data_IF_944265578842
#
_entry.id   IF_944265578842
#
_cell.length_a   1.000
_cell.length_b   1.000
_cell.length_c   1.000
_cell.angle_alpha   90.00
_cell.angle_beta   90.00
_cell.angle_gamma   90.00
#
_symmetry.space_group_name_H-M   'P 1'
#
loop_
_entity.id
_entity.type
_entity.pdbx_description
1 polymer ?
#
# COMPACT_ATOMS: atom_id res chain seq x y z
N UNK A 1 22.44 -9.25 2.13
CA UNK A 1 21.42 -9.73 1.46
C UNK A 1 20.02 -8.92 2.49
N UNK A 2 18.95 -8.99 2.13
CA UNK A 2 18.32 -7.55 2.65
C UNK A 2 17.08 -8.26 2.87
N UNK A 3 16.27 -8.53 4.27
CA UNK A 3 15.46 -8.72 5.11
C UNK A 3 13.99 -7.87 5.22
N UNK A 4 13.43 -7.82 4.03
CA UNK A 4 12.33 -6.93 3.92
C UNK A 4 10.78 -7.41 4.76
N UNK A 5 10.46 -6.57 5.61
CA UNK A 5 9.13 -7.06 6.35
C UNK A 5 7.61 -6.10 4.99
N UNK A 6 6.77 -6.71 5.26
CA UNK A 6 5.88 -5.87 4.48
C UNK A 6 4.68 -6.53 5.10
N UNK A 7 3.69 -5.10 5.45
CA UNK A 7 2.20 -5.73 5.84
C UNK A 7 1.26 -6.18 4.83
N UNK A 8 0.92 -6.74 4.68
CA UNK A 8 0.09 -7.81 3.79
C UNK A 8 -1.49 -8.28 3.60
N UNK A 9 -2.17 -7.34 4.72
CA UNK A 9 -3.35 -7.31 5.25
C UNK A 9 -4.33 -7.20 3.54
N UNK A 10 -4.09 -6.58 2.79
CA UNK A 10 -4.73 -6.48 1.53
C UNK A 10 -4.90 -7.80 1.08
N UNK A 11 -3.49 -8.71 1.47
CA UNK A 11 -3.61 -9.98 0.71
C UNK A 11 -4.87 -10.54 0.82
N UNK A 12 -6.36 -10.38 0.13
CA UNK A 12 -7.08 -11.32 0.78
C UNK A 12 -8.12 -12.08 -0.66
N UNK A 13 -8.46 -13.29 -0.38
CA UNK A 13 -9.22 -13.74 -1.24
C UNK A 13 -10.27 -13.10 -1.50
N UNK A 14 -10.33 -13.21 -3.03
CA UNK A 14 -12.15 -12.40 -3.62
C UNK A 14 -12.02 -10.98 -4.12
N UNK A 15 -10.75 -10.53 -3.17
CA UNK A 15 -10.83 -9.03 -3.26
C UNK A 15 -9.53 -8.76 -4.07
N UNK A 16 -9.73 -7.85 -5.16
CA UNK A 16 -8.19 -6.99 -6.03
C UNK A 16 -8.71 -5.81 -5.87
N UNK A 17 -7.85 -5.38 -4.60
CA UNK A 17 -7.54 -3.78 -4.35
C UNK A 17 -6.01 -3.51 -4.73
N UNK A 18 -6.11 -2.18 -5.35
CA UNK A 18 -4.66 -1.42 -5.90
C UNK A 18 -3.76 -2.11 -4.69
N UNK A 19 -4.11 -1.79 -3.86
CA UNK A 19 -3.02 -1.88 -2.51
C UNK A 19 -2.50 -3.31 -2.58
N UNK A 20 -3.16 -4.27 -2.47
CA UNK A 20 -2.93 -5.75 -2.72
C UNK A 20 -2.30 -6.10 -3.95
N UNK A 21 -2.87 -5.75 -5.17
CA UNK A 21 -1.53 -5.52 -6.24
C UNK A 21 -0.64 -5.32 -5.85
N UNK A 22 -0.27 -3.14 -5.69
CA UNK A 22 0.99 -3.54 -5.28
C UNK A 22 1.68 -3.80 -4.42
N UNK A 23 1.22 -4.32 -3.43
CA UNK A 23 2.06 -5.55 -2.09
C UNK A 23 2.72 -6.71 -3.32
N UNK A 24 1.98 -6.60 -3.75
CA UNK A 24 2.26 -8.45 -4.29
C UNK A 24 3.55 -8.31 -5.41
N UNK A 25 3.58 -6.91 -6.02
CA UNK A 25 4.14 -6.41 -7.39
C UNK A 25 5.78 -6.42 -6.32
N UNK A 26 5.56 -5.42 -5.42
CA UNK A 26 6.40 -5.18 -4.75
C UNK A 26 7.14 -6.17 -3.97
N UNK A 27 6.52 -7.14 -3.55
CA UNK A 27 7.28 -8.83 -2.92
C UNK A 27 7.92 -9.60 -4.27
N UNK A 28 7.05 -9.92 -5.11
CA UNK A 28 8.09 -9.95 -6.30
C UNK A 28 8.88 -9.63 -6.88
N UNK A 29 9.11 -8.20 -6.55
CA UNK A 29 10.47 -7.42 -7.50
C UNK A 29 11.25 -7.47 -6.23
N UNK A 30 11.33 -7.56 -4.98
CA UNK A 30 11.98 -7.32 -3.91
C UNK A 30 12.77 -9.20 -4.09
N UNK A 31 11.89 -10.62 -4.20
CA UNK A 31 12.03 -11.47 -4.46
C UNK A 31 13.43 -11.75 -5.06
N UNK A 32 13.08 -11.31 -6.76
CA UNK A 32 13.86 -11.71 -7.90
C UNK A 32 15.10 -10.45 -7.96
N UNK A 33 14.64 -9.90 -6.57
CA UNK A 33 16.74 -9.13 -6.08
C UNK A 33 16.83 -9.68 -5.60
N UNK A 34 16.92 -10.97 -4.94
CA UNK A 34 17.28 -11.77 -4.27
C UNK A 34 17.34 -11.29 -2.51
N UNK A 35 15.88 -10.33 -2.36
CA UNK A 35 16.06 -10.13 -1.07
C UNK A 35 14.93 -11.48 -0.19
N UNK A 36 15.01 -11.70 1.21
CA UNK A 36 14.39 -12.13 2.18
C UNK A 36 13.32 -11.25 2.43
N UNK A 37 11.37 -11.95 1.91
CA UNK A 37 10.54 -11.59 2.18
C UNK A 37 9.71 -12.52 3.30
N UNK A 38 9.29 -11.46 4.50
CA UNK A 38 8.18 -11.52 5.05
C UNK A 38 6.82 -10.57 5.28
N UNK A 39 5.65 -11.70 4.61
CA UNK A 39 4.86 -11.11 4.91
C UNK A 39 3.79 -10.87 5.69
N UNK A 40 3.31 -10.37 6.81
CA UNK A 40 2.90 -9.96 7.97
C UNK A 40 1.30 -9.68 7.69
N UNK A 41 0.40 -10.77 7.95
CA UNK A 41 -1.13 -10.71 7.66
C UNK A 41 -2.11 -11.01 9.11
N UNK A 42 -3.18 -11.10 8.75
CA UNK A 42 -4.17 -11.41 10.23
C UNK A 42 -4.59 -12.78 9.19
N UNK A 43 -5.91 -13.19 9.87
CA UNK A 43 -6.60 -14.33 9.89
C UNK A 43 -7.27 -14.49 8.13
N UNK A 44 -7.70 -13.23 7.53
CA UNK A 44 -8.46 -12.99 6.01
C UNK A 44 -7.20 -12.91 5.43
N UNK A 45 -6.07 -12.72 5.65
CA UNK A 45 -5.10 -13.05 4.48
C UNK A 45 -4.95 -14.17 3.90
N UNK A 46 -4.87 -14.37 2.35
CA UNK A 46 -5.37 -15.84 1.73
C UNK A 46 -3.97 -16.38 1.19
N UNK A 47 -3.06 -17.36 2.04
CA UNK A 47 -1.51 -17.60 1.23
C UNK A 47 -1.79 -17.67 -0.05
N UNK A 48 -2.67 -18.02 -0.43
CA UNK A 48 -2.89 -18.11 -2.16
C UNK A 48 -2.78 -17.11 -3.20
N UNK A 49 -2.58 -15.71 -2.69
CA UNK A 49 -2.15 -14.34 -2.64
C UNK A 49 -1.02 -13.93 -2.30
N UNK A 50 -0.06 -14.56 -1.29
CA UNK A 50 1.24 -14.45 -1.43
C UNK A 50 2.57 -15.01 -2.78
N UNK A 51 3.07 -13.79 -2.82
CA UNK A 51 4.09 -14.78 -3.89
C UNK A 51 5.29 -16.04 -3.29
N UNK A 52 5.05 -16.66 -3.98
CA UNK A 52 5.86 -17.58 -4.36
C UNK A 52 7.61 -17.32 -3.56
N UNK A 53 8.56 -17.73 -2.88
CA UNK A 53 9.18 -17.51 -2.23
C UNK A 53 9.02 -15.84 -0.94
N UNK A 54 8.21 -15.70 -0.62
CA UNK A 54 7.75 -14.82 0.65
C UNK A 54 7.61 -15.96 1.73
N UNK A 55 7.78 -15.87 2.91
CA UNK A 55 7.23 -16.15 3.89
C UNK A 55 6.35 -15.48 4.75
N UNK A 56 4.95 -16.14 4.82
CA UNK A 56 3.75 -15.39 5.16
C UNK A 56 3.45 -15.92 6.84
N UNK A 57 3.51 -14.32 7.69
CA UNK A 57 3.26 -14.65 9.03
C UNK A 57 2.36 -14.50 9.54
N UNK A 58 1.28 -15.31 9.80
CA UNK A 58 -0.40 -14.62 10.40
C UNK A 58 -0.32 -14.21 12.08
N UNK A 59 -0.46 -12.67 12.28
CA UNK A 59 -0.86 -12.47 13.41
C UNK A 59 -2.23 -12.38 14.16
N UNK A 60 -2.39 -13.02 15.33
CA UNK A 60 -3.69 -12.62 16.00
C UNK A 60 -3.56 -11.24 16.86
N UNK A 61 -4.78 -10.87 16.72
CA UNK A 61 -4.83 -9.66 17.52
C UNK A 61 -6.02 -9.57 17.99
N UNK A 62 -6.33 -8.58 18.74
CA UNK A 62 -7.89 -8.21 19.52
C UNK A 62 -8.12 -6.98 18.90
N UNK A 63 -7.98 -6.69 17.67
CA UNK A 63 -8.34 -5.49 16.89
C UNK A 63 -7.18 -4.71 16.00
N UNK A 64 -7.22 -3.98 15.19
CA UNK A 64 -6.30 -3.43 14.47
C UNK A 64 -5.19 -2.58 15.15
N UNK A 65 -5.76 -1.76 16.11
CA UNK A 65 -4.61 -1.19 16.89
C UNK A 65 -3.70 -1.53 17.85
N UNK A 66 -4.58 -3.12 18.16
CA UNK A 66 -3.17 -4.12 18.74
C UNK A 66 -2.23 -4.59 17.60
N UNK A 67 -3.31 -5.09 16.53
CA UNK A 67 -2.30 -5.71 15.67
C UNK A 67 -1.34 -4.71 15.25
N UNK A 68 -1.39 -2.85 14.64
CA UNK A 68 -0.45 -2.29 14.63
C UNK A 68 0.64 -1.79 15.61
N UNK A 69 0.22 -1.65 16.46
CA UNK A 69 1.17 -1.31 17.89
C UNK A 69 1.86 -2.39 18.43
N UNK A 70 1.28 -3.54 18.32
CA UNK A 70 1.87 -4.43 19.50
C UNK A 70 2.04 -5.78 19.00
N UNK A 71 1.60 -6.27 18.16
CA UNK A 71 1.75 -7.81 17.73
C UNK A 71 2.73 -7.67 16.28
N UNK A 72 2.52 -6.56 15.07
CA UNK A 72 3.32 -6.63 14.40
C UNK A 72 4.45 -6.36 15.06
N UNK A 73 5.18 -4.89 15.58
CA UNK A 73 6.49 -4.98 16.37
C UNK A 73 6.91 -5.45 17.13
N UNK A 74 6.15 -6.62 17.77
CA UNK A 74 6.97 -7.82 18.38
C UNK A 74 7.21 -8.93 17.24
N UNK A 75 6.52 -9.21 16.07
CA UNK A 75 6.64 -9.96 15.20
C UNK A 75 8.33 -9.28 14.40
N UNK A 76 7.69 -8.06 14.18
CA UNK A 76 9.09 -7.73 13.33
C UNK A 76 10.42 -8.00 14.11
N UNK A 77 10.85 -7.64 15.37
CA UNK A 77 11.84 -7.82 16.28
C UNK A 77 12.20 -9.50 16.70
N UNK A 78 11.22 -10.41 16.71
CA UNK A 78 11.54 -11.89 16.47
C UNK A 78 11.98 -11.89 15.18
N UNK A 79 12.04 -11.55 14.50
CA UNK A 79 12.07 -11.66 12.89
C UNK A 79 13.33 -11.13 12.74
N UNK A 80 13.69 -10.68 12.80
CA UNK A 80 14.79 -9.53 12.72
C UNK A 80 14.47 -8.70 11.26
N UNK A 81 13.76 -8.22 11.34
CA UNK A 81 13.33 -7.11 9.92
C UNK A 81 14.33 -6.23 10.38
N UNK A 82 14.91 -5.82 8.91
CA UNK A 82 15.93 -5.05 8.82
C UNK A 82 14.88 -3.81 7.73
N UNK A 83 13.67 -3.79 7.64
CA UNK A 83 13.24 -2.81 6.61
C UNK A 83 11.91 -3.40 6.96
N UNK A 84 10.63 -2.30 7.35
CA UNK A 84 9.38 -2.90 7.53
C UNK A 84 8.68 -1.37 6.34
N UNK A 85 7.75 -1.81 5.24
CA UNK A 85 7.02 -1.41 4.26
C UNK A 85 5.66 -1.98 5.04
N UNK A 86 5.23 -0.09 4.97
CA UNK A 86 3.95 0.15 5.44
C UNK A 86 3.44 0.23 3.83
N UNK A 87 2.10 -0.60 3.33
CA UNK A 87 1.64 0.33 2.02
C UNK A 87 0.33 1.22 2.56
N UNK A 88 0.11 1.35 3.96
CA UNK A 88 -0.59 2.45 4.31
C UNK A 88 0.10 3.82 5.04
N UNK A 89 -0.65 4.74 5.48
CA UNK A 89 -0.37 5.95 5.71
C UNK A 89 0.13 5.50 7.36
N UNK A 90 -0.10 4.97 7.74
CA UNK A 90 0.27 4.15 8.87
C UNK A 90 0.69 3.07 9.36
N UNK A 91 1.74 2.56 10.46
CA UNK A 91 2.73 2.11 10.89
C UNK A 91 2.69 2.17 12.46
N UNK A 92 3.68 1.25 12.55
CA UNK A 92 3.93 1.43 14.10
C UNK A 92 4.47 2.18 14.67
N UNK A 93 4.47 2.99 15.71
CA UNK A 93 4.61 3.98 16.25
C UNK A 93 6.59 3.89 16.85
N UNK A 94 6.89 2.80 17.31
CA UNK A 94 8.04 2.30 17.61
C UNK A 94 7.92 0.72 17.01
N UNK A 95 9.01 1.24 16.12
CA UNK A 95 9.54 -0.69 15.54
C UNK A 95 11.02 -0.91 15.51
N UNK A 96 11.74 -2.36 15.81
CA UNK A 96 12.71 -2.56 15.95
C UNK A 96 13.61 -2.00 14.73
N UNK A 97 13.28 -1.68 13.52
CA UNK A 97 14.19 -1.32 12.07
C UNK A 97 13.42 0.10 11.68
N UNK A 98 13.87 0.40 10.70
CA UNK A 98 13.50 1.49 9.55
C UNK A 98 11.96 1.68 8.95
N UNK A 99 10.89 2.18 9.19
CA UNK A 99 9.47 2.01 8.68
C UNK A 99 9.75 2.66 7.68
N UNK A 100 9.48 2.12 6.48
CA UNK A 100 8.99 3.36 4.98
C UNK A 100 7.10 2.91 5.25
N UNK A 101 6.75 4.29 4.61
CA UNK A 101 4.81 4.27 4.68
C UNK A 101 4.83 4.64 3.24
N UNK A 102 3.44 3.90 2.67
CA UNK A 102 3.53 4.43 1.38
C UNK A 102 2.00 5.29 1.76
N UNK A 103 2.29 5.91 1.48
CA UNK A 103 0.82 7.59 1.27
C UNK A 103 0.28 7.36 -0.52
N UNK A 104 -0.68 6.57 -0.78
CA UNK A 104 -1.02 6.85 -2.11
C UNK A 104 -1.80 7.94 -2.21
N UNK A 105 -2.83 8.43 -1.17
CA UNK A 105 -3.30 9.91 -1.21
C UNK A 105 -3.84 10.29 0.06
N UNK A 106 -4.27 11.02 0.00
CA UNK A 106 -4.98 11.79 1.94
C UNK A 106 -6.21 12.27 1.42
N UNK A 107 -6.92 11.47 0.82
CA UNK A 107 -8.45 11.30 0.62
C UNK A 107 -9.00 11.09 1.91
N UNK A 108 -8.43 10.16 2.74
CA UNK A 108 -9.08 9.98 4.18
C UNK A 108 -9.02 11.62 5.17
N UNK A 109 -8.33 12.26 4.79
CA UNK A 109 -8.88 14.01 4.82
C UNK A 109 -9.05 14.44 4.29
N UNK A 110 -10.54 15.51 4.79
CA UNK A 110 -10.75 17.10 4.09
C UNK A 110 -11.43 16.36 2.62
N UNK A 111 -11.72 15.52 2.61
CA UNK A 111 -12.49 14.91 1.35
C UNK A 111 -14.44 15.29 1.05
N UNK A 112 -14.76 16.07 0.55
CA UNK A 112 -16.46 16.65 -0.21
C UNK A 112 -16.46 17.81 0.89
N UNK A 113 -15.85 18.42 1.45
CA UNK A 113 -16.19 20.15 2.07
C UNK A 113 -16.78 19.57 3.34
N UNK A 114 -17.51 18.75 3.97
CA UNK A 114 -17.70 18.66 5.24
C UNK A 114 -16.84 18.33 5.34
N UNK A 115 -15.97 19.03 6.39
CA UNK A 115 -15.16 18.27 7.75
C UNK A 115 -15.87 17.56 8.49
N UNK A 116 -15.32 16.18 8.81
CA UNK A 116 -15.77 15.17 9.66
C UNK A 116 -15.17 15.58 10.48
N UNK A 117 -15.80 15.46 11.90
CA UNK A 117 -15.80 15.96 13.50
C UNK A 117 -14.27 14.96 13.81
N UNK A 118 -13.88 14.10 12.55
CA UNK A 118 -13.01 13.19 12.82
C UNK A 118 -11.72 13.11 12.06
N UNK A 119 -11.53 14.07 10.86
CA UNK A 119 -10.63 14.68 10.52
C UNK A 119 -9.88 15.38 11.07
N UNK A 120 -9.86 16.30 12.23
CA UNK A 120 -8.54 16.46 12.75
C UNK A 120 -7.87 15.73 13.52
N UNK A 121 -8.29 14.71 14.40
CA UNK A 121 -7.53 13.25 14.81
C UNK A 121 -7.20 12.41 13.61
N UNK A 122 -7.89 12.33 12.63
CA UNK A 122 -7.00 11.73 11.68
C UNK A 122 -5.97 12.27 11.05
N UNK A 123 -5.70 13.74 11.20
CA UNK A 123 -4.94 14.56 10.13
C UNK A 123 -4.12 14.35 11.16
N UNK A 124 -4.09 14.16 12.70
CA UNK A 124 -3.06 14.29 13.87
C UNK A 124 -2.15 12.79 14.23
N UNK A 125 -3.04 11.83 13.69
CA UNK A 125 -2.63 10.66 13.44
C UNK A 125 -1.67 10.10 12.35
N UNK A 126 -1.87 11.10 10.92
CA UNK A 126 -1.53 10.44 9.65
C UNK A 126 -0.13 11.48 9.97
N UNK A 127 -0.12 12.58 10.76
CA UNK A 127 0.91 13.55 10.95
C UNK A 127 2.28 12.61 12.18
N UNK A 128 1.66 12.43 12.86
CA UNK A 128 2.37 11.15 13.86
C UNK A 128 2.82 10.31 13.11
N UNK A 129 2.14 9.74 12.15
CA UNK A 129 2.71 8.35 11.48
C UNK A 129 3.70 8.69 10.51
N UNK A 130 3.86 9.52 9.63
CA UNK A 130 4.12 10.30 8.71
C UNK A 130 6.12 11.11 8.98
N UNK A 131 5.50 11.29 10.24
CA UNK A 131 7.12 11.87 10.92
C UNK A 131 7.79 10.99 11.63
N UNK A 132 7.12 9.30 11.97
CA UNK A 132 7.69 8.58 12.58
C UNK A 132 8.03 7.45 11.65
N UNK A 133 7.94 7.48 10.26
CA UNK A 133 8.23 6.99 9.17
C UNK A 133 10.11 7.01 8.62
N UNK A 134 10.81 6.64 8.76
CA UNK A 134 12.35 7.25 7.75
C UNK A 134 11.83 7.20 6.33
N UNK A 135 11.22 7.28 6.12
CA UNK A 135 10.83 7.24 4.68
C UNK A 135 9.26 7.15 4.25
N UNK A 136 8.62 7.93 3.42
CA UNK A 136 7.57 7.98 2.85
C UNK A 136 7.79 7.36 1.67
N UNK A 137 7.14 7.01 0.51
CA UNK A 137 6.29 6.53 -1.29
C UNK A 137 4.99 7.10 -0.96
N UNK A 138 5.08 7.84 -2.27
CA UNK A 138 3.69 8.33 -2.73
C UNK A 138 3.52 8.56 -4.33
N UNK A 139 3.03 8.39 -4.97
CA UNK A 139 2.22 7.75 -6.31
C UNK A 139 2.85 8.88 -7.63
N UNK A 140 2.27 10.14 -6.86
CA UNK A 140 2.37 11.34 -7.65
C UNK A 140 3.06 12.48 -6.82
N UNK A 141 3.46 13.81 -7.80
CA UNK A 141 3.90 15.13 -7.07
C UNK A 141 2.77 15.52 -6.46
N UNK A 142 1.71 15.63 -6.74
CA UNK A 142 0.37 16.11 -6.48
C UNK A 142 0.35 15.29 -4.97
N UNK A 143 0.41 13.89 -4.51
CA UNK A 143 0.22 14.14 -3.37
C UNK A 143 1.25 14.31 -2.64
N UNK A 144 2.38 14.35 -3.21
CA UNK A 144 4.40 14.59 -2.48
C UNK A 144 3.16 16.16 -2.06
N UNK A 145 3.17 17.09 -2.97
CA UNK A 145 2.51 18.35 -2.10
C UNK A 145 1.48 18.02 -1.50
N UNK A 146 0.42 17.67 -1.40
CA UNK A 146 -0.34 17.76 -0.13
C UNK A 146 -0.14 16.78 1.00
N UNK A 147 0.74 16.07 1.00
CA UNK A 147 1.92 15.12 2.07
C UNK A 147 2.47 16.37 2.97
N UNK A 148 3.40 17.33 2.05
CA UNK A 148 4.33 18.22 3.01
C UNK A 148 3.05 19.52 3.63
N UNK A 149 2.16 19.89 2.58
CA UNK A 149 1.23 20.72 3.21
C UNK A 149 0.32 20.26 4.28
N UNK A 150 -0.50 18.99 4.19
CA UNK A 150 -1.31 18.96 5.73
C UNK A 150 -0.64 18.27 6.40
N UNK A 151 0.50 17.49 6.02
CA UNK A 151 1.28 16.48 7.28
C UNK A 151 3.07 17.15 7.64
N UNK A 152 2.64 18.12 7.15
CA UNK A 152 4.09 18.71 7.46
C UNK A 152 5.28 17.99 7.89
N UNK A 153 5.69 17.38 6.86
CA UNK A 153 7.01 16.33 6.56
C UNK A 153 7.41 17.25 5.86
N UNK A 154 8.96 16.88 6.09
CA UNK A 154 10.15 17.30 5.32
C UNK A 154 9.92 16.55 3.76
N UNK A 155 10.07 17.84 2.58
CA UNK A 155 9.87 17.28 1.42
C UNK A 155 11.39 15.95 0.93
N UNK A 156 12.47 16.13 1.82
CA UNK A 156 13.21 15.01 1.62
C UNK A 156 13.00 13.32 1.63
N UNK A 157 12.10 13.57 2.79
CA UNK A 157 11.81 12.38 3.21
C UNK A 157 10.93 10.99 2.37
N UNK A 158 10.18 12.25 0.91
CA UNK A 158 9.31 11.70 0.30
C UNK A 158 9.99 11.54 -1.12
N UNK A 159 9.74 10.29 -1.45
CA UNK A 159 9.99 9.70 -2.45
C UNK A 159 8.74 9.72 -3.55
N UNK A 160 8.79 9.99 -4.78
CA UNK A 160 7.66 9.51 -6.03
C UNK A 160 7.97 8.40 -6.75
N UNK A 161 7.10 7.74 -6.61
CA UNK A 161 7.36 6.48 -7.39
C UNK A 161 5.52 6.27 -7.56
N UNK A 162 5.55 6.62 -8.90
CA UNK A 162 4.54 6.34 -9.59
C UNK A 162 4.08 4.48 -9.55
N UNK A 163 2.65 4.41 -9.84
CA UNK A 163 2.05 3.28 -9.45
C UNK A 163 2.37 2.80 -11.47
N UNK A 164 2.96 1.51 -11.35
CA UNK A 164 3.66 0.72 -12.80
C UNK A 164 2.10 0.05 -13.33
N UNK A 165 1.86 -0.36 -14.43
CA UNK A 165 1.03 -0.95 -14.84
C UNK A 165 1.51 -2.61 -14.83
N UNK A 166 0.95 -3.13 -14.86
CA UNK A 166 1.09 -4.59 -14.83
C UNK A 166 1.38 -5.49 -16.12
N UNK A 167 2.56 -6.54 -16.26
CA UNK A 167 2.92 -6.86 -17.59
C UNK A 167 1.97 -7.20 -18.24
N UNK A 168 0.76 -7.80 -17.83
CA UNK A 168 -0.54 -8.52 -18.77
C UNK A 168 -0.88 -7.03 -19.40
N UNK A 169 -1.00 -5.95 -19.15
CA UNK A 169 -1.68 -4.67 -19.89
C UNK A 169 -0.44 -4.52 -21.15
N UNK A 170 -0.86 -5.01 -22.37
CA UNK A 170 -0.02 -4.68 -23.44
C UNK A 170 -1.21 -3.68 -24.56
N UNK A 171 -0.81 -3.18 -24.93
CA UNK A 171 -1.52 -2.09 -26.43
C UNK A 171 -1.83 -2.70 -26.86
N UNK A 172 -3.42 -3.16 -26.91
CA UNK A 172 -3.94 -3.70 -28.18
C UNK A 172 -5.33 -3.33 -29.01
N UNK A 173 -5.41 -3.23 -30.22
CA UNK A 173 -6.33 -2.68 -31.21
C UNK A 173 -8.00 -3.68 -30.09
N UNK A 174 -9.02 -2.72 -30.60
CA UNK A 174 -10.24 -3.62 -30.18
C UNK A 174 -11.00 -4.21 -31.29
N UNK A 175 -11.40 -5.67 -31.16
CA UNK A 175 -11.60 -6.37 -31.88
C UNK A 175 -12.46 -6.73 -32.23
N UNK A 176 -12.86 -7.32 -33.59
CA UNK A 176 -14.50 -6.92 -34.31
C UNK A 176 -15.24 -7.17 -33.14
N UNK A 177 -15.20 -8.48 -33.05
CA UNK A 177 -16.03 -8.96 -31.70
C UNK A 177 -16.41 -8.30 -30.46
N UNK A 178 -15.19 -7.54 -29.75
CA UNK A 178 -15.83 -6.68 -29.15
C UNK A 178 -16.49 -5.61 -29.58
N UNK A 179 -16.34 -4.56 -30.87
CA UNK A 179 -16.82 -3.88 -31.26
C UNK A 179 -18.36 -4.09 -31.77
N UNK A 180 -18.83 -5.58 -32.20
CA UNK A 180 -19.73 -5.92 -32.68
C UNK A 180 -21.06 -6.08 -31.00
N UNK A 181 -19.98 -6.47 -30.24
CA UNK A 181 -20.31 -6.55 -29.18
C UNK A 181 -21.05 -5.53 -28.17
N UNK A 182 -20.58 -4.37 -28.03
CA UNK A 182 -20.72 -3.44 -27.49
C UNK A 182 -21.29 -2.08 -28.42
N UNK A 183 -21.40 -2.63 -29.83
CA UNK A 183 -22.22 -1.69 -30.50
C UNK A 183 -21.54 -0.25 -30.78
N UNK A 184 -20.02 -0.23 -30.81
CA UNK A 184 -19.07 0.60 -31.41
C UNK A 184 -18.35 0.83 -32.17
N UNK A 185 -18.04 1.96 -32.72
CA UNK A 185 -17.46 2.37 -34.02
C UNK A 185 -15.84 1.97 -34.44
N UNK A 186 -15.69 2.85 -35.05
CA UNK A 186 -13.92 3.12 -35.15
C UNK A 186 -13.59 3.53 -33.93
N UNK A 187 -14.31 4.92 -33.24
CA UNK A 187 -14.38 5.91 -32.71
C UNK A 187 -15.10 5.65 -31.41
N UNK A 188 -14.43 5.83 -30.19
CA UNK A 188 -15.57 5.39 -29.23
C UNK A 188 -14.65 6.22 -27.97
N UNK A 189 -15.53 6.59 -26.67
CA UNK A 189 -15.17 6.99 -25.42
C UNK A 189 -15.05 5.88 -24.42
N UNK A 190 -13.77 5.71 -23.77
CA UNK A 190 -14.38 4.63 -22.58
C UNK A 190 -14.22 5.19 -21.27
N UNK A 191 -15.55 5.03 -20.18
CA UNK A 191 -14.71 5.13 -18.62
C UNK A 191 -14.77 4.13 -17.86
N UNK A 192 -13.70 4.34 -16.85
CA UNK A 192 -14.02 3.12 -15.90
C UNK A 192 -13.46 3.99 -14.71
N UNK A 193 -14.08 3.36 -14.07
CA UNK A 193 -14.32 4.48 -12.68
C UNK A 193 -15.58 3.81 -12.02
N UNK A 194 -15.40 3.83 -10.33
CA UNK A 194 -17.06 3.73 -9.79
C UNK A 194 -17.59 5.32 -9.57
N UNK A 195 -18.63 4.36 -9.31
CA UNK A 195 -20.26 5.28 -9.55
C UNK A 195 -20.24 6.58 -8.62
#
# INVERSE_FOLDING_TARGET
>A
MIRLAIDARELRAGARTGIGHYVREVVRAAIARGWHCTVYGDARTAPADVPAGATLTRLMALGTRWWDQVALPRALARDGAQIFLSPYYKAPLVAPCPVVVTIHDLFFIGYGGRRSLRDPVLTAAARLYARRARAIVTDSEHSRRAIVDRLGVEPAKISVIGVAVGAEFVPTRLSDAARARYGVGASYVLFVGNF
#
